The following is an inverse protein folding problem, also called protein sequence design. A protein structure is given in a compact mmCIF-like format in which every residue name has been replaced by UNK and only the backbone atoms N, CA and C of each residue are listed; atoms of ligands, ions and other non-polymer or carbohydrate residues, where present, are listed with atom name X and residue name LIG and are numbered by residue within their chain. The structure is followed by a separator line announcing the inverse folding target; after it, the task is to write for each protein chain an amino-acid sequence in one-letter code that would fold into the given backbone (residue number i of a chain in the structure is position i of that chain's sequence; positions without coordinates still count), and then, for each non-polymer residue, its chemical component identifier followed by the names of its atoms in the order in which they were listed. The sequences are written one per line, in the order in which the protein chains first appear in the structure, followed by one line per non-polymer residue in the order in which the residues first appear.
data_IF_100049690416
#
_entry.id   IF_100049690416
#
_cell.length_a   1.000
_cell.length_b   1.000
_cell.length_c   1.000
_cell.angle_alpha   90.00
_cell.angle_beta   90.00
_cell.angle_gamma   90.00
#
_symmetry.space_group_name_H-M   'P 1'
#
loop_
_entity.id
_entity.type
_entity.pdbx_description
1 polymer ?
#
# COMPACT_ATOMS: atom_id res chain seq x y z
N UNK A 1 -23.82 6.79 -7.21
CA UNK A 1 -23.16 7.87 -7.94
C UNK A 1 -21.85 7.17 -8.72
N UNK A 2 -21.36 7.80 -9.94
CA UNK A 2 -20.48 6.75 -10.33
C UNK A 2 -19.20 7.77 -10.52
N UNK A 3 -18.24 6.76 -10.54
CA UNK A 3 -16.45 7.82 -10.55
C UNK A 3 -16.00 8.69 -10.93
N UNK A 4 -16.43 8.88 -12.26
CA UNK A 4 -15.87 10.40 -12.98
C UNK A 4 -16.17 11.60 -11.99
N UNK A 5 -17.57 11.24 -10.88
CA UNK A 5 -18.24 12.73 -10.41
C UNK A 5 -17.33 13.12 -9.27
N UNK A 6 -16.89 11.94 -8.44
CA UNK A 6 -16.23 11.85 -7.21
C UNK A 6 -15.02 12.05 -7.57
N UNK A 7 -14.45 11.57 -8.48
CA UNK A 7 -13.48 12.21 -9.22
C UNK A 7 -12.97 13.68 -9.67
N UNK A 8 -13.44 14.33 -10.19
CA UNK A 8 -13.87 15.68 -9.95
C UNK A 8 -13.37 16.51 -8.85
N UNK A 9 -14.18 16.54 -8.32
CA UNK A 9 -14.64 17.56 -6.92
C UNK A 9 -13.18 17.14 -6.28
N UNK A 10 -12.89 16.18 -6.09
CA UNK A 10 -11.34 15.74 -5.62
C UNK A 10 -10.18 16.53 -6.07
N UNK A 11 -10.34 16.51 -6.85
CA UNK A 11 -8.80 17.31 -8.41
C UNK A 11 -9.10 18.70 -8.53
N UNK A 12 -10.14 18.98 -8.52
CA UNK A 12 -10.45 20.95 -8.65
C UNK A 12 -9.34 21.67 -7.60
N UNK A 13 -8.48 22.29 -8.14
CA UNK A 13 -7.58 23.19 -7.55
C UNK A 13 -8.79 24.07 -6.27
N UNK A 14 -8.21 23.70 -5.39
CA UNK A 14 -9.16 24.69 -3.90
C UNK A 14 -7.95 24.01 -2.71
N UNK A 15 -8.25 25.01 -1.95
CA UNK A 15 -7.57 24.98 -0.09
C UNK A 15 -7.82 23.92 0.34
N UNK A 16 -8.44 22.89 -0.07
CA UNK A 16 -8.91 21.72 0.62
C UNK A 16 -8.64 20.20 -0.62
N UNK A 17 -8.09 20.53 -1.49
CA UNK A 17 -7.54 19.43 -2.10
C UNK A 17 -6.78 18.70 -1.88
N UNK A 18 -6.69 17.51 -1.74
CA UNK A 18 -5.53 16.20 -1.21
C UNK A 18 -4.11 16.93 -1.54
N UNK A 19 -3.25 16.65 -1.23
CA UNK A 19 -1.94 16.32 -1.69
C UNK A 19 -1.88 15.16 -2.95
N UNK A 20 -2.08 13.69 -2.39
CA UNK A 20 -2.07 12.88 -3.25
C UNK A 20 -3.92 11.97 -2.91
N UNK A 21 -4.36 11.84 -4.06
CA UNK A 21 -5.43 10.88 -4.15
C UNK A 21 -5.63 9.66 -4.88
N UNK A 22 -6.03 8.84 -4.70
CA UNK A 22 -6.19 7.91 -5.33
C UNK A 22 -7.38 6.92 -5.64
N UNK A 23 -7.77 6.37 -6.21
CA UNK A 23 -9.14 5.52 -6.23
C UNK A 23 -8.79 4.46 -7.46
N UNK A 24 -10.16 3.31 -6.45
CA UNK A 24 -9.95 2.08 -7.28
C UNK A 24 -11.42 1.13 -7.12
N UNK A 25 -11.96 0.35 -8.11
CA UNK A 25 -13.07 -0.26 -7.77
C UNK A 25 -12.42 -1.61 -7.77
N UNK A 26 -13.12 -2.57 -6.54
CA UNK A 26 -12.79 -4.05 -6.26
C UNK A 26 -14.29 -4.54 -6.44
N UNK A 27 -14.27 -4.92 -7.52
CA UNK A 27 -15.21 -6.09 -8.54
C UNK A 27 -15.14 -7.43 -8.25
N UNK A 28 -13.44 -7.71 -7.59
CA UNK A 28 -12.83 -9.16 -7.87
C UNK A 28 -12.74 -9.75 -6.26
N UNK A 29 -13.12 -9.38 -5.20
CA UNK A 29 -12.56 -9.13 -3.86
C UNK A 29 -14.40 -10.83 -3.20
N UNK A 30 -13.46 -11.61 -2.32
CA UNK A 30 -14.29 -12.67 -1.79
C UNK A 30 -14.35 -12.67 -0.56
N UNK A 31 -15.02 -13.22 0.22
CA UNK A 31 -15.56 -13.18 1.77
C UNK A 31 -14.47 -14.64 2.04
N UNK A 32 -14.02 -14.44 3.46
CA UNK A 32 -13.62 -15.71 4.11
C UNK A 32 -13.79 -16.95 3.42
N UNK A 33 -15.26 -17.23 2.88
CA UNK A 33 -15.58 -17.97 2.84
C UNK A 33 -16.04 -18.45 1.22
N UNK A 34 -15.32 -17.56 0.51
CA UNK A 34 -14.93 -17.88 -0.91
C UNK A 34 -16.18 -17.15 -1.63
N UNK A 35 -17.04 -16.56 -1.39
CA UNK A 35 -18.28 -15.45 -1.62
C UNK A 35 -17.84 -14.29 -2.69
N UNK A 36 -18.31 -13.98 -3.72
CA UNK A 36 -17.97 -12.58 -4.68
C UNK A 36 -18.72 -11.78 -3.30
N UNK A 37 -18.04 -10.69 -3.16
CA UNK A 37 -18.02 -9.43 -2.36
C UNK A 37 -18.91 -8.66 -3.38
N UNK A 38 -20.02 -7.64 -2.83
CA UNK A 38 -20.41 -6.66 -4.09
C UNK A 38 -19.02 -5.89 -4.57
N UNK A 39 -19.59 -5.47 -5.61
CA UNK A 39 -18.02 -4.21 -5.90
C UNK A 39 -18.17 -3.11 -5.30
N UNK A 40 -17.42 -2.46 -4.81
CA UNK A 40 -17.24 -1.24 -4.06
C UNK A 40 -16.04 -0.72 -4.16
N UNK A 41 -15.72 1.06 -3.58
CA UNK A 41 -14.81 1.98 -4.30
C UNK A 41 -14.13 1.87 -2.98
N UNK A 42 -12.69 1.92 -3.17
CA UNK A 42 -12.01 2.58 -2.53
C UNK A 42 -11.40 3.84 -2.82
N UNK A 43 -11.07 4.31 -1.73
CA UNK A 43 -10.14 5.88 -2.35
C UNK A 43 -9.45 6.32 -0.67
N UNK A 44 -8.26 6.53 -1.13
CA UNK A 44 -6.80 6.91 -0.09
C UNK A 44 -7.10 8.47 -0.59
N UNK A 45 -6.56 9.07 0.32
CA UNK A 45 -6.85 10.84 0.44
C UNK A 45 -5.74 10.96 1.29
N UNK A 46 -4.35 11.76 1.27
CA UNK A 46 -3.58 12.35 2.15
C UNK A 46 -3.30 13.64 1.88
N UNK A 47 -3.41 14.26 2.70
CA UNK A 47 -3.52 15.79 3.02
C UNK A 47 -2.74 16.26 3.53
N UNK A 48 -1.59 17.67 3.17
CA UNK A 48 -0.41 18.52 3.48
C UNK A 48 -1.30 18.70 4.68
N UNK A 49 -2.24 19.02 5.29
CA UNK A 49 -2.85 19.61 6.28
C UNK A 49 -4.06 18.63 7.03
N UNK A 50 -4.13 18.34 8.36
CA UNK A 50 -5.35 17.54 9.34
C UNK A 50 -6.44 18.02 8.50
N UNK A 51 -7.14 17.45 8.48
CA UNK A 51 -9.16 17.44 8.28
C UNK A 51 -9.74 16.72 9.14
N UNK A 52 -11.05 17.32 9.26
CA UNK A 52 -12.28 16.75 9.95
C UNK A 52 -12.41 15.57 8.97
N UNK A 53 -12.88 14.15 9.58
CA UNK A 53 -13.62 13.26 8.77
C UNK A 53 -14.74 13.94 7.73
N UNK A 54 -15.70 14.94 9.23
CA UNK A 54 -16.61 15.67 8.90
C UNK A 54 -16.42 16.82 7.39
N UNK A 55 -15.60 17.25 7.65
CA UNK A 55 -15.43 17.89 5.97
C UNK A 55 -15.54 17.37 4.92
N UNK A 56 -14.79 16.32 5.55
CA UNK A 56 -14.28 15.39 3.86
C UNK A 56 -15.45 14.80 3.66
N UNK A 57 -16.28 14.05 4.85
CA UNK A 57 -17.63 13.98 4.07
C UNK A 57 -18.85 14.42 2.94
N UNK A 58 -18.71 15.90 3.94
CA UNK A 58 -19.46 16.79 3.31
C UNK A 58 -18.87 17.41 1.37
N UNK A 59 -17.39 17.51 1.79
CA UNK A 59 -16.81 17.49 0.37
C UNK A 59 -17.45 16.67 -0.63
N UNK A 60 -17.10 14.99 -0.33
CA UNK A 60 -17.50 13.99 -1.22
C UNK A 60 -18.71 13.55 -0.70
N UNK A 61 -20.36 14.43 -0.68
CA UNK A 61 -21.79 13.97 -0.31
C UNK A 61 -21.61 12.75 0.44
N UNK A 62 -20.53 12.34 0.89
CA UNK A 62 -20.88 11.12 2.00
C UNK A 62 -21.34 11.27 3.49
N UNK A 63 -21.08 9.99 3.88
CA UNK A 63 -21.66 10.17 5.76
C UNK A 63 -20.09 10.48 6.49
N UNK A 64 -19.73 10.60 6.96
CA UNK A 64 -18.25 10.30 8.29
C UNK A 64 -18.14 9.05 8.62
N UNK A 65 -19.54 8.24 9.04
CA UNK A 65 -19.00 6.88 9.26
C UNK A 65 -18.89 5.76 7.90
N UNK A 66 -18.30 6.51 6.66
CA UNK A 66 -17.76 5.82 5.82
C UNK A 66 -16.27 5.84 5.31
N UNK A 67 -15.90 7.07 6.16
CA UNK A 67 -14.93 7.82 6.09
C UNK A 67 -13.79 7.40 7.30
N UNK A 68 -12.65 6.82 6.92
CA UNK A 68 -11.17 6.47 8.22
C UNK A 68 -10.12 7.37 7.84
N UNK A 69 -10.14 8.00 9.13
CA UNK A 69 -8.21 8.30 9.35
C UNK A 69 -7.63 7.06 9.11
N UNK A 70 -7.07 6.82 8.24
CA UNK A 70 -5.89 6.31 8.50
C UNK A 70 -4.44 5.97 9.26
N UNK A 71 -4.35 4.77 9.95
CA UNK A 71 -3.13 5.31 10.99
C UNK A 71 -1.59 4.47 10.37
N UNK A 72 -2.08 3.08 9.96
CA UNK A 72 -1.38 2.36 9.47
C UNK A 72 0.28 2.81 8.49
N UNK A 73 -0.34 4.15 8.57
CA UNK A 73 0.87 5.11 7.56
C UNK A 73 0.84 5.05 6.29
N UNK A 74 0.42 6.24 5.24
CA UNK A 74 0.30 5.98 4.24
C UNK A 74 0.78 5.30 3.01
N UNK A 75 1.48 5.13 3.33
CA UNK A 75 2.38 3.72 1.82
C UNK A 75 1.51 2.62 2.30
N UNK A 76 1.02 2.21 3.54
CA UNK A 76 0.43 1.03 3.70
C UNK A 76 -1.39 1.39 3.14
N UNK A 77 -1.67 2.58 3.14
CA UNK A 77 -2.98 2.94 2.66
C UNK A 77 -2.97 2.37 0.89
N UNK A 78 -2.10 3.04 0.38
CA UNK A 78 -1.85 3.07 -0.95
C UNK A 78 -1.77 1.79 -1.27
N UNK A 79 -0.68 0.79 -0.89
CA UNK A 79 -0.53 -0.54 -1.10
C UNK A 79 -1.45 -1.24 -1.07
N UNK A 80 -2.36 -0.79 0.01
CA UNK A 80 -3.55 -1.96 0.52
C UNK A 80 -4.28 -1.80 -0.54
N UNK A 81 -4.71 -0.84 -1.65
CA UNK A 81 -5.68 -0.24 -2.68
C UNK A 81 -5.40 -1.46 -3.65
N UNK A 82 -4.26 -2.13 -4.09
CA UNK A 82 -3.95 -3.36 -4.32
C UNK A 82 -3.25 -4.55 -3.68
N UNK A 83 -4.02 -4.67 -2.91
CA UNK A 83 -4.11 -5.37 -1.60
C UNK A 83 -1.86 -6.27 -1.27
N UNK A 84 -1.26 -5.11 -1.67
CA UNK A 84 0.17 -5.20 -1.73
C UNK A 84 0.71 -5.56 -0.37
N UNK A 85 0.23 -5.39 0.80
CA UNK A 85 -0.04 -5.21 2.29
C UNK A 85 0.58 -6.94 2.29
N UNK A 86 0.76 -7.69 3.27
CA UNK A 86 1.06 -8.69 3.76
C UNK A 86 -0.51 -9.34 4.51
N UNK A 87 -1.08 -8.39 5.11
CA UNK A 87 -2.13 -8.83 5.54
C UNK A 87 -3.52 -9.11 4.44
N UNK A 88 -3.21 -8.64 3.14
CA UNK A 88 -4.06 -8.52 1.87
C UNK A 88 -3.33 -9.58 0.73
N UNK A 89 -2.27 -10.16 1.09
CA UNK A 89 -1.76 -10.85 -0.02
C UNK A 89 -2.25 -12.33 -0.30
N UNK A 90 -3.08 -12.51 0.26
CA UNK A 90 -3.94 -13.69 -0.09
C UNK A 90 -5.44 -13.47 -0.72
N UNK A 91 -5.62 -12.29 -1.15
CA UNK A 91 -6.45 -11.29 -1.36
C UNK A 91 -6.85 -11.36 -3.00
N UNK A 92 -7.61 -10.76 -3.97
CA UNK A 92 -7.00 -10.34 -5.13
C UNK A 92 -6.02 -9.70 -5.22
N UNK A 93 -5.33 -9.52 -6.22
CA UNK A 93 -4.18 -9.00 -6.52
C UNK A 93 -4.55 -7.87 -7.51
N UNK A 94 -5.56 -6.69 -7.77
CA UNK A 94 -5.40 -5.84 -8.34
C UNK A 94 -4.34 -5.32 -9.55
N UNK A 95 -4.47 -4.48 -10.53
CA UNK A 95 -3.51 -4.56 -11.54
C UNK A 95 -3.37 -2.94 -10.83
N UNK A 96 -1.61 -2.14 -10.50
CA UNK A 96 -1.74 -0.68 -10.13
C UNK A 96 -2.12 0.06 -11.70
N UNK A 97 -2.26 -0.44 -12.85
CA UNK A 97 -2.68 0.27 -13.55
C UNK A 97 -4.03 0.99 -13.95
N UNK A 98 -4.88 0.03 -13.39
CA UNK A 98 -6.06 0.44 -13.07
C UNK A 98 -6.79 1.54 -11.95
N UNK A 99 -5.65 1.93 -11.14
CA UNK A 99 -5.76 2.47 -9.61
C UNK A 99 -6.09 4.37 -10.79
N UNK A 100 -6.58 5.12 -10.86
CA UNK A 100 -7.18 7.10 -11.00
C UNK A 100 -6.31 7.33 -10.02
N UNK A 101 -5.26 7.90 -10.06
CA UNK A 101 -4.47 8.88 -9.37
C UNK A 101 -4.31 9.80 -9.66
N UNK A 102 -4.07 11.00 -8.87
CA UNK A 102 -3.61 12.84 -9.57
C UNK A 102 -1.59 12.50 -9.60
N UNK A 103 -1.02 11.63 -9.60
CA UNK A 103 0.16 11.32 -9.53
C UNK A 103 0.33 10.01 -9.90
N UNK A 104 2.24 9.40 -9.97
CA UNK A 104 2.08 8.55 -10.98
C UNK A 104 1.67 7.29 -9.57
N UNK A 105 1.25 6.77 -9.91
CA UNK A 105 0.91 5.60 -8.78
C UNK A 105 1.52 4.25 -9.04
N UNK A 106 1.48 3.73 -10.70
CA UNK A 106 2.59 2.56 -10.58
C UNK A 106 4.12 2.74 -9.81
N UNK A 107 4.99 3.65 -10.25
CA UNK A 107 6.11 4.05 -9.63
C UNK A 107 6.24 3.90 -8.27
N UNK A 108 4.87 4.92 -7.89
CA UNK A 108 5.12 5.28 -6.36
C UNK A 108 4.95 3.62 -5.44
N UNK A 109 3.68 2.45 -5.94
CA UNK A 109 4.07 1.31 -5.57
C UNK A 109 5.16 0.71 -5.79
N UNK A 110 5.92 0.07 -7.07
CA UNK A 110 6.95 -0.20 -7.12
C UNK A 110 8.33 0.77 -6.04
N UNK A 111 8.29 1.67 -6.15
CA UNK A 111 9.34 2.18 -5.25
C UNK A 111 9.16 2.02 -3.57
N UNK A 112 8.04 1.68 -3.19
CA UNK A 112 7.35 1.36 -1.73
C UNK A 112 7.93 -0.19 -1.66
N UNK A 113 7.47 -1.22 -2.39
CA UNK A 113 7.82 -2.33 -2.93
C UNK A 113 9.27 -2.92 -2.76
N UNK A 114 10.50 -1.98 -3.39
CA UNK A 114 11.22 -1.99 -3.79
C UNK A 114 12.24 -1.65 -2.37
N UNK A 115 11.70 -1.01 -1.62
CA UNK A 115 12.30 -0.32 0.05
C UNK A 115 12.00 -1.55 0.74
N UNK A 116 10.74 -1.96 0.92
CA UNK A 116 10.64 -3.20 2.03
C UNK A 116 11.02 -4.04 1.14
N UNK A 117 11.30 -4.61 0.09
CA UNK A 117 11.99 -5.82 -0.34
C UNK A 117 13.78 -5.24 0.20
N UNK A 118 14.58 -4.57 0.05
CA UNK A 118 15.48 -3.99 0.58
C UNK A 118 15.98 -4.33 1.93
N UNK A 119 14.74 -3.13 2.78
CA UNK A 119 14.68 -3.69 4.22
C UNK A 119 15.03 -4.82 4.75
N UNK A 120 13.83 -6.10 3.91
CA UNK A 120 13.51 -7.36 4.25
C UNK A 120 15.04 -8.24 4.61
N UNK A 121 16.10 -7.82 2.93
CA UNK A 121 16.80 -8.81 2.45
C UNK A 121 18.22 -8.39 3.80
N UNK A 122 18.23 -6.77 4.13
CA UNK A 122 19.35 -6.24 5.24
C UNK A 122 18.84 -6.81 6.55
N UNK A 123 17.68 -7.13 6.80
CA UNK A 123 17.13 -7.91 8.10
C UNK A 123 18.03 -9.36 8.10
N UNK A 124 17.20 -10.26 7.11
CA UNK A 124 17.84 -11.23 7.08
C UNK A 124 19.33 -11.63 6.96
N UNK A 125 20.11 -10.93 6.25
CA UNK A 125 21.77 -10.70 6.48
C UNK A 125 22.17 -10.44 8.04
N UNK A 126 21.67 -9.60 8.74
CA UNK A 126 21.99 -9.50 9.86
C UNK A 126 21.99 -10.26 10.70
N UNK A 127 20.51 -11.10 10.79
CA UNK A 127 20.76 -12.32 11.23
C UNK A 127 21.26 -13.38 11.32
N UNK A 128 21.65 -13.94 9.61
CA UNK A 128 22.54 -14.49 9.34
C UNK A 128 23.95 -14.50 10.43
N UNK A 129 24.63 -13.09 10.09
CA UNK A 129 25.71 -12.92 10.66
C UNK A 129 25.52 -12.79 12.06
N UNK A 130 24.71 -12.55 12.99
CA UNK A 130 24.22 -12.77 14.36
C UNK A 130 24.44 -14.60 14.20
N UNK A 131 23.63 -15.28 13.85
CA UNK A 131 23.53 -16.63 13.94
C UNK A 131 25.27 -17.33 13.96
N UNK A 132 26.08 -16.76 12.59
CA UNK A 132 27.05 -17.32 12.43
C UNK A 132 27.88 -16.77 13.25
N UNK A 133 28.68 -15.01 14.30
CA UNK A 133 28.89 -15.21 15.67
C UNK A 133 28.71 -15.66 16.70
N UNK A 134 27.82 -16.66 16.87
CA UNK A 134 26.97 -16.88 18.13
C UNK A 134 27.15 -18.71 17.33
N UNK A 135 28.10 -19.32 16.57
CA UNK A 135 27.92 -20.47 16.47
C UNK A 135 26.79 -21.33 16.15
N UNK A 136 25.98 -20.73 15.71
CA UNK A 136 24.71 -21.55 15.35
C UNK A 136 24.84 -22.15 13.74
N UNK A 137 25.44 -21.59 13.12
CA UNK A 137 25.53 -22.09 11.56
C UNK A 137 27.07 -21.49 11.58
N UNK A 138 27.60 -22.03 9.97
CA UNK A 138 28.90 -21.99 10.07
C UNK A 138 29.17 -21.63 8.51
N UNK A 139 30.19 -20.93 8.00
CA UNK A 139 30.34 -20.05 6.78
C UNK A 139 29.86 -20.44 5.66
N UNK A 140 29.65 -21.86 5.55
CA UNK A 140 29.42 -22.82 4.52
C UNK A 140 27.79 -22.44 4.30
N UNK A 141 27.31 -22.29 5.27
CA UNK A 141 25.84 -21.93 5.36
C UNK A 141 25.01 -21.10 5.28
N UNK A 142 26.04 -20.33 6.27
CA UNK A 142 26.15 -18.79 5.48
C UNK A 142 26.01 -18.70 4.13
N UNK A 143 27.16 -18.77 3.35
CA UNK A 143 26.85 -18.53 1.78
C UNK A 143 26.01 -19.09 1.25
N UNK A 144 25.27 -20.19 1.63
CA UNK A 144 24.44 -20.99 0.79
C UNK A 144 22.77 -20.31 1.27
N UNK A 145 22.83 -19.72 2.13
CA UNK A 145 21.42 -18.75 2.04
C UNK A 145 21.14 -17.43 1.77
N UNK A 146 22.64 -16.84 1.24
CA UNK A 146 23.09 -15.38 0.55
C UNK A 146 22.81 -15.51 -1.26
N UNK A 147 22.62 -14.85 -1.79
CA UNK A 147 22.51 -14.91 -3.29
C UNK A 147 23.87 -14.16 -3.26
N UNK A 148 24.49 -14.26 -4.37
CA UNK A 148 25.45 -13.89 -4.76
C UNK A 148 25.70 -12.30 -4.83
N UNK A 149 24.87 -11.84 -5.01
CA UNK A 149 24.94 -9.88 -4.69
C UNK A 149 24.74 -9.85 -3.36
N UNK A 150 24.11 -10.17 -2.49
CA UNK A 150 24.62 -10.13 -1.04
C UNK A 150 25.29 -10.43 -0.40
N UNK A 151 26.12 -11.47 -0.91
CA UNK A 151 27.69 -11.22 -0.05
C UNK A 151 28.79 -10.54 -0.55
N UNK A 152 28.11 -10.28 -1.92
CA UNK A 152 29.89 -8.97 -2.55
C UNK A 152 28.91 -6.98 -1.98
N UNK A 153 28.07 -7.30 -0.92
CA UNK A 153 27.83 -6.02 0.03
C UNK A 153 28.29 -6.45 1.22
N UNK A 154 28.33 -7.13 1.90
CA UNK A 154 29.21 -7.58 3.12
C UNK A 154 30.93 -7.03 2.99
#
# INVERSE_FOLDING_TARGET
MTCPVLWTKCTEESKHSPRSATGIVHDSDTTDAGRPVAAHLHVMMEFQNPRSLNSIAKLLGDKPERIEAWKAGVENGFSYLCHRTDGARSKHQYDPKIVRSNFDYPALLASIESRVARTRSHSSVKVLLDDLLEGRIDKESLISQLSGSEYART
#
